data_IF_851923343199
#
_entry.id   IF_851923343199
#
_cell.length_a   1.000
_cell.length_b   1.000
_cell.length_c   1.000
_cell.angle_alpha   90.00
_cell.angle_beta   90.00
_cell.angle_gamma   90.00
#
_symmetry.space_group_name_H-M   'P 1'
#
loop_
_entity.id
_entity.type
_entity.pdbx_description
1 polymer ?
#
# COMPACT_ATOMS: atom_id res chain seq x y z
N UNK A 1 -1.79 11.98 -27.91
CA UNK A 1 -0.83 11.84 -27.10
C UNK A 1 -0.80 12.37 -25.93
N UNK A 2 -1.42 12.80 -25.49
CA UNK A 2 -2.64 13.32 -23.92
C UNK A 2 -2.77 11.80 -23.71
N UNK A 3 -3.40 11.01 -24.35
CA UNK A 3 -4.52 9.99 -23.51
C UNK A 3 -3.42 9.15 -23.46
N UNK A 4 -2.56 8.47 -24.17
CA UNK A 4 -1.37 7.91 -23.77
C UNK A 4 -0.47 7.82 -23.02
N UNK A 5 -0.14 9.29 -22.93
CA UNK A 5 0.41 9.69 -21.68
C UNK A 5 0.24 9.63 -19.72
N UNK A 6 -1.32 9.68 -20.27
CA UNK A 6 -2.05 9.74 -18.75
C UNK A 6 -2.24 7.61 -18.58
N UNK A 7 -2.67 7.28 -19.86
CA UNK A 7 -2.45 5.84 -19.60
C UNK A 7 -0.98 5.20 -19.10
N UNK A 8 -0.04 5.59 -19.60
CA UNK A 8 1.47 5.14 -19.11
C UNK A 8 1.69 5.83 -17.67
N UNK A 9 1.17 7.06 -17.24
CA UNK A 9 1.05 7.57 -15.46
C UNK A 9 0.32 6.63 -14.74
N UNK A 10 -0.95 6.50 -15.31
CA UNK A 10 -1.71 5.49 -14.73
C UNK A 10 -0.92 3.97 -14.03
N UNK A 11 -0.79 3.54 -15.35
CA UNK A 11 0.00 2.17 -14.85
C UNK A 11 0.97 2.18 -14.02
N UNK A 12 2.06 3.11 -14.54
CA UNK A 12 3.22 3.46 -14.01
C UNK A 12 2.69 3.62 -11.32
N UNK A 13 1.31 3.84 -11.93
CA UNK A 13 1.08 4.69 -10.32
C UNK A 13 0.81 3.37 -9.85
N UNK A 14 0.06 2.28 -10.60
CA UNK A 14 -0.70 1.37 -10.08
C UNK A 14 0.49 0.15 -9.93
N UNK A 15 1.47 0.35 -11.02
CA UNK A 15 2.82 -0.72 -10.55
C UNK A 15 3.61 -0.57 -9.49
N UNK A 16 3.77 1.12 -9.24
CA UNK A 16 4.11 1.29 -8.13
C UNK A 16 3.27 1.29 -6.70
N UNK A 17 2.28 0.92 -6.49
CA UNK A 17 1.39 1.25 -5.92
C UNK A 17 1.43 -0.37 -5.31
N UNK A 18 1.84 -1.33 -6.47
CA UNK A 18 1.18 -2.53 -5.86
C UNK A 18 2.73 -2.97 -5.19
N UNK A 19 3.95 -2.43 -5.78
CA UNK A 19 5.40 -2.60 -4.85
C UNK A 19 5.60 -2.24 -3.36
N UNK A 20 4.71 -1.03 -3.44
CA UNK A 20 4.70 -0.13 -2.07
C UNK A 20 3.84 -1.26 -1.28
N UNK A 21 3.34 -1.96 -1.54
CA UNK A 21 2.26 -2.98 -0.68
C UNK A 21 2.80 -4.02 -0.54
N UNK A 22 4.09 -4.42 -1.43
CA UNK A 22 4.76 -5.66 -0.92
C UNK A 22 4.33 -6.82 -1.09
N UNK A 23 3.34 -7.16 -2.17
CA UNK A 23 2.62 -7.96 -2.64
C UNK A 23 3.46 -8.68 -3.63
N UNK A 24 4.84 -8.21 -4.12
CA UNK A 24 5.31 -9.06 -5.14
C UNK A 24 6.12 -9.64 -4.44
N UNK A 25 6.73 -9.54 -3.59
CA UNK A 25 8.09 -9.31 -2.71
C UNK A 25 8.32 -10.96 -2.08
N UNK A 26 7.40 -11.97 -2.36
CA UNK A 26 7.45 -13.42 -2.07
C UNK A 26 8.05 -14.01 -3.66
N UNK A 27 7.28 -13.55 -4.83
CA UNK A 27 7.80 -13.68 -5.79
C UNK A 27 9.24 -13.56 -6.14
N UNK A 28 9.91 -12.97 -6.09
CA UNK A 28 11.19 -12.20 -6.16
C UNK A 28 12.48 -12.52 -5.09
N UNK A 29 11.41 -13.10 -3.78
CA UNK A 29 12.33 -13.44 -2.71
C UNK A 29 12.68 -14.81 -2.37
N UNK A 30 11.16 -15.39 -2.83
CA UNK A 30 10.85 -16.69 -1.75
C UNK A 30 10.67 -17.07 -0.55
N UNK A 31 10.54 -17.96 0.01
CA UNK A 31 9.93 -18.20 1.11
C UNK A 31 11.06 -17.50 2.30
N UNK A 32 11.03 -17.08 3.20
CA UNK A 32 12.33 -15.94 4.12
C UNK A 32 12.51 -17.76 4.65
N UNK A 33 13.64 -17.86 4.48
CA UNK A 33 14.22 -19.14 5.75
C UNK A 33 15.11 -18.24 6.95
N UNK A 34 14.67 -19.21 8.12
CA UNK A 34 15.66 -18.69 9.25
C UNK A 34 17.34 -18.12 9.41
N UNK A 35 17.45 -18.70 7.86
CA UNK A 35 19.10 -18.18 7.72
C UNK A 35 19.31 -16.95 7.07
N UNK A 36 18.21 -15.69 6.44
CA UNK A 36 18.27 -14.65 6.21
C UNK A 36 16.91 -13.87 6.65
N UNK A 37 17.17 -13.06 7.82
CA UNK A 37 15.89 -12.84 7.78
C UNK A 37 15.96 -11.35 7.43
N UNK A 38 16.95 -10.77 6.78
CA UNK A 38 17.12 -9.60 5.33
C UNK A 38 16.85 -10.04 4.32
N UNK A 39 15.46 -10.20 3.77
CA UNK A 39 15.66 -10.45 2.41
C UNK A 39 15.35 -9.09 1.23
N UNK A 40 16.78 -8.42 1.69
CA UNK A 40 17.48 -7.46 0.77
C UNK A 40 17.99 -8.02 -0.59
N UNK A 41 17.06 -8.36 -1.56
CA UNK A 41 17.64 -8.55 -2.90
C UNK A 41 17.88 -7.49 -3.48
N UNK A 42 19.13 -7.17 -3.92
CA UNK A 42 19.48 -6.42 -5.04
C UNK A 42 18.95 -5.69 -6.28
N UNK A 43 17.69 -6.69 -6.40
CA UNK A 43 16.65 -6.87 -7.96
C UNK A 43 15.31 -5.68 -6.95
N UNK A 44 15.20 -6.09 -5.86
CA UNK A 44 13.68 -4.93 -5.20
C UNK A 44 14.22 -3.70 -5.18
N UNK A 45 15.68 -3.65 -4.78
CA UNK A 45 16.15 -2.66 -4.40
C UNK A 45 16.75 -1.51 -5.74
N UNK A 46 16.72 -2.16 -6.79
CA UNK A 46 16.50 -1.47 -8.02
C UNK A 46 15.79 -1.06 -8.76
N UNK A 47 14.68 -2.00 -8.38
CA UNK A 47 12.96 -1.28 -9.11
C UNK A 47 12.49 -0.58 -8.13
N UNK A 48 12.54 -0.09 -6.97
CA UNK A 48 12.56 0.63 -6.01
C UNK A 48 13.35 2.03 -6.28
N UNK A 49 14.28 1.59 -6.55
CA UNK A 49 15.47 2.86 -7.01
C UNK A 49 14.79 3.80 -8.60
N UNK A 50 14.83 2.59 -10.00
CA UNK A 50 13.89 2.84 -10.78
C UNK A 50 12.10 4.06 -10.64
N UNK A 51 11.72 3.30 -9.77
CA UNK A 51 10.33 4.15 -9.13
C UNK A 51 10.58 4.98 -8.46
N UNK A 52 12.02 5.13 -7.82
CA UNK A 52 12.08 6.84 -7.73
C UNK A 52 12.68 7.93 -8.51
N UNK A 53 13.40 7.16 -9.22
CA UNK A 53 13.97 8.45 -10.28
C UNK A 53 12.82 8.48 -11.53
N UNK A 54 11.92 7.78 -11.18
CA UNK A 54 10.82 8.49 -12.72
C UNK A 54 9.99 8.65 -11.88
N UNK A 55 10.06 9.08 -10.29
CA UNK A 55 8.83 9.65 -9.70
C UNK A 55 9.51 11.16 -9.66
N UNK A 56 10.60 11.19 -9.49
CA UNK A 56 11.43 12.44 -9.25
C UNK A 56 11.43 13.13 -10.55
N UNK A 57 11.70 12.71 -12.06
CA UNK A 57 11.56 12.66 -13.26
C UNK A 57 10.31 13.46 -13.60
N UNK A 58 9.36 13.07 -13.24
CA UNK A 58 8.07 13.52 -13.35
C UNK A 58 7.75 14.87 -12.97
N UNK A 59 8.18 14.92 -11.44
CA UNK A 59 8.12 15.95 -10.35
C UNK A 59 8.65 16.84 -10.72
N UNK A 60 10.22 16.61 -11.31
CA UNK A 60 11.25 17.68 -11.81
C UNK A 60 10.77 18.48 -13.07
N UNK A 61 9.68 17.49 -14.40
CA UNK A 61 9.32 18.41 -15.16
C UNK A 61 8.01 19.20 -14.48
N UNK A 62 7.75 19.23 -13.87
CA UNK A 62 6.60 19.63 -13.20
C UNK A 62 6.62 20.48 -11.77
N UNK A 63 7.97 21.35 -11.75
CA UNK A 63 8.74 21.60 -10.69
C UNK A 63 7.70 22.72 -9.89
N UNK A 64 7.01 23.60 -10.57
CA UNK A 64 6.36 24.48 -9.91
C UNK A 64 5.12 24.31 -9.31
N UNK A 65 4.18 23.23 -9.56
CA UNK A 65 3.17 22.33 -8.69
C UNK A 65 3.97 22.13 -7.85
N UNK A 66 4.62 20.93 -7.96
CA UNK A 66 6.10 20.56 -6.83
C UNK A 66 6.16 21.29 -5.48
N UNK A 67 6.46 22.61 -6.16
CA UNK A 67 6.85 23.54 -4.87
C UNK A 67 5.70 23.77 -4.20
N UNK A 68 4.81 24.26 -4.83
CA UNK A 68 3.36 24.40 -3.97
C UNK A 68 2.71 23.57 -3.38
N UNK A 69 3.16 22.29 -3.48
CA UNK A 69 2.74 21.00 -3.36
C UNK A 69 3.01 20.68 -1.93
N UNK A 70 5.08 20.92 -1.85
CA UNK A 70 5.46 21.02 -0.46
C UNK A 70 4.79 22.46 0.42
N UNK A 71 4.95 23.44 -0.04
CA UNK A 71 4.51 24.69 0.52
C UNK A 71 3.13 24.03 1.63
N UNK A 72 2.04 23.52 1.05
CA UNK A 72 1.14 22.97 1.60
C UNK A 72 1.68 21.88 2.15
N UNK A 73 2.43 20.95 2.29
CA UNK A 73 2.40 19.79 3.02
C UNK A 73 3.93 19.77 4.07
N UNK A 74 3.69 21.49 4.80
CA UNK A 74 5.19 21.68 5.68
C UNK A 74 5.50 20.34 6.95
N UNK A 75 4.68 19.89 7.27
CA UNK A 75 4.48 18.72 8.25
C UNK A 75 5.22 17.94 7.90
N UNK A 76 5.02 17.31 6.36
CA UNK A 76 5.97 16.31 5.89
C UNK A 76 7.48 16.33 5.55
N UNK A 77 7.46 17.84 5.08
CA UNK A 77 8.81 18.23 4.86
C UNK A 77 9.37 18.17 6.11
N UNK A 78 9.09 18.55 7.37
CA UNK A 78 9.61 18.66 9.13
C UNK A 78 9.99 17.58 9.45
N UNK A 79 9.23 16.31 9.06
CA UNK A 79 9.54 15.27 9.51
C UNK A 79 10.58 14.17 8.49
N UNK A 80 10.80 15.09 7.41
CA UNK A 80 11.70 14.30 6.87
C UNK A 80 13.25 14.72 6.98
N UNK A 81 12.96 16.31 7.04
CA UNK A 81 14.38 16.64 7.74
C UNK A 81 14.55 16.24 9.13
N UNK A 82 13.95 15.95 10.18
CA UNK A 82 14.02 15.33 11.06
C UNK A 82 14.52 13.72 11.36
N UNK A 83 14.00 13.07 9.61
CA UNK A 83 14.59 11.91 9.40
C UNK A 83 16.44 12.09 9.04
N UNK A 84 16.17 12.87 8.26
CA UNK A 84 17.69 12.95 7.81
C UNK A 84 18.77 12.93 8.62
N UNK A 85 18.36 14.20 9.85
CA UNK A 85 18.81 14.54 11.23
C UNK A 85 19.13 13.31 12.20
N UNK A 86 18.69 12.19 11.72
CA UNK A 86 18.63 11.23 12.78
C UNK A 86 19.73 10.33 12.25
N UNK A 87 20.19 10.52 11.07
CA UNK A 87 21.78 9.80 10.49
C UNK A 87 22.72 10.41 11.75
N UNK A 88 22.84 11.90 12.11
CA UNK A 88 23.77 11.93 12.85
C UNK A 88 24.24 10.89 13.75
N UNK A 89 23.35 10.66 15.09
CA UNK A 89 22.77 9.72 16.39
C UNK A 89 22.34 8.58 16.11
N UNK A 90 22.84 7.64 14.89
CA UNK A 90 22.62 6.38 14.50
C UNK A 90 23.66 5.54 14.49
N UNK A 91 24.01 4.77 14.89
CA UNK A 91 24.83 3.56 15.47
C UNK A 91 25.03 2.83 14.17
N UNK A 92 24.27 2.42 13.53
CA UNK A 92 24.78 2.07 12.21
C UNK A 92 24.10 2.82 10.92
N UNK A 93 25.14 3.75 10.42
CA UNK A 93 24.85 5.02 9.31
C UNK A 93 24.40 4.22 8.30
N UNK A 94 24.96 3.42 8.19
CA UNK A 94 24.70 2.79 6.60
C UNK A 94 23.42 2.24 6.35
N UNK A 95 22.74 1.57 6.87
CA UNK A 95 21.33 0.79 7.40
C UNK A 95 20.27 2.14 6.83
N UNK A 96 20.72 2.87 8.18
CA UNK A 96 19.69 4.20 8.02
C UNK A 96 20.03 5.01 6.69
N UNK A 97 20.81 5.21 6.31
CA UNK A 97 20.85 5.91 5.14
C UNK A 97 20.14 5.61 3.90
N UNK A 98 20.16 3.76 3.44
CA UNK A 98 19.25 3.33 2.67
C UNK A 98 18.26 3.75 3.15
N UNK A 99 17.58 3.45 4.37
CA UNK A 99 15.79 3.27 4.63
C UNK A 99 15.59 4.99 4.79
N UNK A 100 16.18 6.23 4.92
CA UNK A 100 16.33 7.44 4.73
C UNK A 100 15.99 7.71 3.10
N UNK A 101 16.73 6.90 2.32
CA UNK A 101 16.68 7.07 0.41
C UNK A 101 15.07 6.08 0.30
N UNK A 102 14.76 5.32 0.86
CA UNK A 102 13.47 4.62 1.05
C UNK A 102 12.31 5.55 1.24
N UNK A 103 12.16 6.36 2.69
CA UNK A 103 11.37 7.20 3.18
C UNK A 103 11.49 8.55 2.10
N UNK A 104 12.54 8.96 1.28
CA UNK A 104 12.67 10.29 0.84
C UNK A 104 11.45 9.77 -0.68
N UNK A 105 12.07 8.43 -0.98
CA UNK A 105 11.52 8.27 -1.96
C UNK A 105 10.19 7.86 -2.31
N UNK A 106 9.55 7.12 -1.51
CA UNK A 106 7.80 7.10 -1.15
C UNK A 106 7.08 8.42 -0.64
N UNK A 107 7.78 9.42 0.39
CA UNK A 107 7.33 10.37 0.30
C UNK A 107 6.75 11.58 -0.52
N UNK A 108 8.33 11.36 -1.32
CA UNK A 108 8.02 12.06 -3.00
C UNK A 108 6.97 11.37 -3.99
N UNK A 109 6.84 9.70 -4.18
CA UNK A 109 5.73 9.47 -4.57
C UNK A 109 4.50 9.57 -4.39
N UNK A 110 4.37 9.48 -2.70
CA UNK A 110 3.15 10.68 -2.09
C UNK A 110 2.67 11.44 -2.08
N UNK A 111 3.90 12.34 -2.88
CA UNK A 111 3.65 13.94 -3.08
C UNK A 111 2.83 13.93 -4.91
N UNK A 112 3.89 13.37 -5.71
CA UNK A 112 3.30 12.26 -6.77
C UNK A 112 1.37 12.49 -6.90
N UNK A 113 1.38 11.41 -6.13
CA UNK A 113 0.28 10.92 -6.09
C UNK A 113 -0.89 11.61 -5.38
N UNK A 114 -0.80 12.56 -4.68
CA UNK A 114 -2.13 13.63 -4.19
C UNK A 114 -2.11 14.59 -4.52
N UNK A 115 -1.14 15.02 -5.65
CA UNK A 115 -1.19 16.70 -6.21
C UNK A 115 -1.17 16.37 -8.02
N UNK A 116 -1.35 15.09 -7.97
CA UNK A 116 -1.56 14.51 -9.49
C UNK A 116 -2.78 14.26 -9.65
N UNK A 117 -3.66 13.37 -8.95
CA UNK A 117 -4.74 12.33 -9.25
C UNK A 117 -5.73 13.38 -8.17
N UNK A 118 -7.08 13.13 -8.98
CA UNK A 118 -7.93 13.75 -7.90
C UNK A 118 -8.26 12.65 -7.19
N UNK A 119 -9.27 12.80 -6.06
CA UNK A 119 -9.29 11.78 -4.94
C UNK A 119 -10.29 10.54 -5.50
N UNK A 120 -10.94 10.85 -6.49
CA UNK A 120 -12.44 9.62 -7.08
C UNK A 120 -11.15 8.60 -8.42
N UNK A 121 -9.91 9.63 -9.23
CA UNK A 121 -9.05 8.64 -9.71
C UNK A 121 -7.94 7.97 -8.68
N UNK A 122 -7.42 8.36 -7.51
CA UNK A 122 -6.82 8.23 -6.24
C UNK A 122 -7.77 6.04 -6.28
N UNK A 123 -8.85 6.72 -5.80
CA UNK A 123 -9.76 5.31 -5.15
C UNK A 123 -9.78 4.23 -6.58
N UNK A 124 -9.87 5.07 -7.92
CA UNK A 124 -9.78 4.04 -8.76
C UNK A 124 -8.40 2.99 -8.81
N UNK A 125 -7.60 3.67 -9.09
CA UNK A 125 -6.11 3.31 -9.08
C UNK A 125 -5.97 2.14 -7.89
N UNK A 126 -6.14 3.06 -7.24
CA UNK A 126 -6.12 2.08 -5.24
C UNK A 126 -6.70 0.60 -5.65
N UNK A 127 -8.38 1.02 -5.95
CA UNK A 127 -9.40 -0.46 -5.88
C UNK A 127 -8.71 -1.14 -6.86
N UNK A 128 -8.39 -1.18 -8.14
CA UNK A 128 -7.65 -1.63 -9.29
C UNK A 128 -6.48 -2.38 -8.53
N UNK A 129 -5.88 -1.97 -8.38
CA UNK A 129 -4.07 -2.41 -6.76
C UNK A 129 -4.88 -3.40 -6.42
N UNK A 130 -5.47 -2.79 -4.88
CA UNK A 130 -5.97 -3.79 -4.60
C UNK A 130 -6.92 -5.29 -4.37
N UNK A 131 -7.92 -4.50 -5.88
CA UNK A 131 -8.99 -6.14 -6.37
C UNK A 131 -7.56 -7.03 -7.02
N UNK A 132 -6.89 -6.45 -7.38
CA UNK A 132 -5.92 -7.74 -7.86
C UNK A 132 -5.30 -8.22 -6.96
N UNK A 133 -4.35 -7.41 -5.90
CA UNK A 133 -3.93 -7.95 -4.68
C UNK A 133 -4.88 -8.97 -3.84
N UNK A 134 -6.23 -9.33 -3.93
CA UNK A 134 -7.46 -9.82 -3.42
C UNK A 134 -7.10 -11.22 -3.98
N UNK A 135 -7.48 -10.90 -5.08
CA UNK A 135 -7.50 -12.40 -6.28
C UNK A 135 -6.23 -13.21 -6.16
N UNK A 136 -5.05 -12.74 -6.13
CA UNK A 136 -3.91 -13.24 -6.22
C UNK A 136 -3.80 -13.93 -5.03
N UNK A 137 -4.05 -12.91 -3.59
CA UNK A 137 -3.93 -13.35 -2.57
C UNK A 137 -4.83 -14.75 -2.09
N UNK A 138 -6.02 -15.04 -2.94
CA UNK A 138 -6.84 -16.22 -2.60
C UNK A 138 -6.14 -17.61 -3.94
N UNK A 139 -5.69 -16.85 -4.71
CA UNK A 139 -5.45 -17.99 -5.82
C UNK A 139 -4.03 -18.39 -4.79
N UNK A 140 -3.27 -17.65 -4.11
CA UNK A 140 -1.83 -18.26 -3.55
C UNK A 140 -2.15 -19.32 -2.54
N UNK A 141 -3.04 -18.78 -1.78
CA UNK A 141 -3.88 -19.65 -0.61
C UNK A 141 -4.05 -21.26 -1.15
N UNK A 142 -5.20 -20.88 -2.12
CA UNK A 142 -5.67 -22.41 -2.27
C UNK A 142 -4.60 -23.08 -3.66
N UNK A 143 -3.96 -22.37 -4.48
CA UNK A 143 -3.29 -23.46 -5.58
C UNK A 143 -1.63 -23.29 -4.69
N UNK A 144 -1.28 -22.65 -3.87
CA UNK A 144 0.02 -22.94 -3.31
C UNK A 144 0.60 -22.76 -1.97
N UNK A 145 -0.47 -23.70 -0.79
CA UNK A 145 -0.38 -23.46 0.43
C UNK A 145 0.29 -23.15 1.20
N UNK A 146 1.65 -23.83 0.27
CA UNK A 146 2.89 -23.39 0.87
C UNK A 146 3.52 -22.33 1.39
N UNK A 147 3.17 -21.18 0.06
CA UNK A 147 3.44 -20.01 0.26
C UNK A 147 2.24 -18.95 0.49
N UNK A 148 0.92 -19.13 0.53
CA UNK A 148 -0.11 -18.87 0.98
C UNK A 148 -0.49 -18.62 2.35
N UNK A 149 0.00 -19.73 3.46
CA UNK A 149 -0.41 -19.99 4.81
C UNK A 149 1.10 -20.02 5.17
N UNK A 150 1.29 -19.41 7.08
CA UNK A 150 2.68 -19.66 7.30
C UNK A 150 2.65 -20.89 7.59
N UNK A 151 3.97 -21.59 8.08
CA UNK A 151 4.01 -22.90 8.59
C UNK A 151 5.26 -22.57 9.48
N UNK A 152 5.83 -21.14 10.00
CA UNK A 152 6.30 -21.64 11.31
C UNK A 152 6.00 -21.99 12.40
N UNK A 153 7.34 -22.52 13.08
CA UNK A 153 6.59 -23.38 14.46
C UNK A 153 5.92 -22.08 15.18
N UNK A 154 5.97 -21.06 15.27
CA UNK A 154 5.80 -19.90 16.38
C UNK A 154 3.91 -19.21 15.82
N UNK A 155 4.06 -19.98 14.71
CA UNK A 155 2.32 -19.10 13.84
C UNK A 155 1.96 -19.98 12.76
N UNK A 156 1.62 -21.08 13.20
CA UNK A 156 1.06 -22.11 12.34
C UNK A 156 -0.75 -21.47 11.89
N UNK A 157 -0.67 -21.55 10.47
CA UNK A 157 -1.92 -21.67 10.44
C UNK A 157 -2.64 -20.62 9.72
N UNK A 158 -1.69 -19.26 10.11
CA UNK A 158 -2.51 -18.12 9.21
C UNK A 158 -2.24 -17.75 8.40
N UNK A 159 -3.47 -17.22 7.61
CA UNK A 159 -3.01 -16.92 6.03
C UNK A 159 -2.40 -15.01 5.79
N UNK A 160 -0.65 -15.73 4.99
CA UNK A 160 -0.13 -14.92 4.19
C UNK A 160 -0.56 -14.07 2.82
N UNK A 161 -1.25 -14.67 2.31
CA UNK A 161 -1.44 -14.60 0.90
C UNK A 161 -0.24 -14.35 -0.48
N UNK A 162 -0.24 -13.42 -0.69
CA UNK A 162 0.95 -13.02 -2.06
C UNK A 162 2.14 -11.86 -1.09
N UNK A 163 1.58 -11.77 0.41
CA UNK A 163 2.50 -11.25 1.37
C UNK A 163 3.64 -11.70 1.85
N UNK A 164 4.58 -11.55 2.58
CA UNK A 164 5.53 -12.15 3.17
C UNK A 164 5.31 -12.38 4.48
N UNK A 165 4.53 -11.90 5.06
CA UNK A 165 3.99 -11.88 6.61
C UNK A 165 2.44 -11.60 6.86
N UNK A 166 1.88 -12.02 7.76
CA UNK A 166 -0.07 -12.21 8.20
C UNK A 166 0.04 -10.77 8.71
N UNK A 167 0.72 -9.59 8.98
CA UNK A 167 0.77 -8.39 9.97
C UNK A 167 0.45 -7.73 8.21
N UNK A 168 1.91 -7.50 7.39
CA UNK A 168 1.42 -7.16 6.02
C UNK A 168 0.14 -7.33 5.29
N UNK A 169 -0.59 -8.29 4.78
CA UNK A 169 -1.63 -8.95 4.27
C UNK A 169 -2.84 -8.31 5.24
N UNK A 170 -2.74 -8.36 6.51
CA UNK A 170 -4.05 -7.65 7.22
C UNK A 170 -3.91 -6.07 6.88
N UNK A 171 -2.67 -5.57 7.08
CA UNK A 171 -2.81 -4.14 7.03
C UNK A 171 -3.23 -3.49 5.61
N UNK A 172 -2.98 -3.77 4.26
CA UNK A 172 -3.27 -4.01 3.34
C UNK A 172 -4.58 -4.19 3.05
N UNK A 173 -4.96 -5.37 3.70
CA UNK A 173 -6.34 -5.70 3.31
C UNK A 173 -7.52 -5.26 4.16
N UNK A 174 -7.60 -3.98 5.45
CA UNK A 174 -7.89 -3.35 5.83
C UNK A 174 -7.99 -1.52 4.96
N UNK A 175 -6.94 -1.49 4.38
CA UNK A 175 -6.92 -0.39 3.73
C UNK A 175 -8.04 -0.58 2.02
N UNK A 176 -7.49 -1.47 1.89
CA UNK A 176 -8.63 -2.08 0.79
C UNK A 176 -9.96 -2.04 1.23
N UNK A 177 -10.14 -2.61 2.81
CA UNK A 177 -11.41 -2.48 2.48
C UNK A 177 -12.64 -1.15 2.69
N UNK A 178 -11.15 -0.28 2.83
CA UNK A 178 -11.85 1.46 3.25
C UNK A 178 -12.36 1.73 1.78
N UNK A 179 -10.91 1.48 0.77
CA UNK A 179 -11.31 2.18 -0.41
C UNK A 179 -12.31 1.08 -1.37
N UNK A 180 -12.91 -0.07 -0.89
CA UNK A 180 -14.14 -0.24 -1.52
C UNK A 180 -15.51 -0.02 -1.26
N UNK A 181 -14.88 0.28 0.17
CA UNK A 181 -16.19 1.29 1.09
C UNK A 181 -16.49 2.22 0.21
N UNK A 182 -15.66 3.36 0.10
CA UNK A 182 -15.89 4.50 -0.38
C UNK A 182 -16.47 4.41 -1.88
N UNK A 183 -15.85 3.14 -2.31
CA UNK A 183 -15.73 3.56 -4.22
C UNK A 183 -17.36 2.49 -4.24
N UNK A 184 -17.77 1.78 -3.48
CA UNK A 184 -19.46 1.16 -3.92
C UNK A 184 -20.37 2.77 -3.19
N UNK A 185 -20.29 3.06 -2.44
CA UNK A 185 -20.75 4.53 -2.39
C UNK A 185 -20.79 5.69 -3.22
N UNK A 186 -20.16 5.64 -3.56
CA UNK A 186 -19.35 6.72 -5.65
C UNK A 186 -20.09 6.13 -6.31
N UNK A 187 -19.91 5.14 -6.41
CA UNK A 187 -20.04 4.36 -7.43
C UNK A 187 -21.31 2.88 -8.49
N UNK A 188 -22.81 3.82 -8.49
CA UNK A 188 -23.52 2.72 -8.48
C UNK A 188 -23.95 1.67 -9.20
N UNK A 189 -23.30 1.86 -10.53
CA UNK A 189 -23.46 1.01 -11.65
C UNK A 189 -22.43 -0.57 -11.28
N UNK A 190 -21.50 -0.21 -10.47
CA UNK A 190 -20.36 -1.42 -10.04
C UNK A 190 -19.95 -1.24 -8.65
N UNK A 191 -21.62 -0.76 -7.79
CA UNK A 191 -21.79 -1.21 -6.66
C UNK A 191 -21.42 -2.53 -5.87
N UNK A 192 -22.03 -3.52 -6.15
CA UNK A 192 -22.07 -4.85 -5.74
C UNK A 192 -21.14 -5.90 -6.19
N UNK A 193 -20.12 -5.26 -7.48
CA UNK A 193 -18.45 -5.64 -7.32
C UNK A 193 -17.75 -5.46 -5.86
N UNK A 194 -17.96 -3.79 -6.08
CA UNK A 194 -17.00 -3.50 -4.80
C UNK A 194 -17.52 -3.59 -3.50
N UNK A 195 -18.86 -3.88 -3.31
CA UNK A 195 -19.18 -4.37 -2.01
C UNK A 195 -18.60 -6.06 -1.55
N UNK A 196 -18.67 -6.97 -2.59
CA UNK A 196 -18.17 -8.12 -3.08
C UNK A 196 -16.44 -8.47 -2.49
N UNK A 197 -16.12 -6.76 -3.01
CA UNK A 197 -14.71 -6.96 -3.19
C UNK A 197 -14.36 -6.16 -1.53
N UNK A 198 -15.02 -5.86 -0.79
CA UNK A 198 -14.93 -5.29 0.61
C UNK A 198 -15.16 -6.73 1.30
N UNK A 199 -16.38 -7.03 1.19
CA UNK A 199 -16.56 -8.22 1.87
C UNK A 199 -15.01 -9.40 1.81
N UNK A 200 -14.79 -9.10 0.37
CA UNK A 200 -13.35 -10.39 0.27
C UNK A 200 -12.47 -9.98 1.07
N UNK A 201 -11.92 -8.59 1.25
CA UNK A 201 -11.05 -8.20 1.91
C UNK A 201 -11.01 -8.41 3.74
N UNK A 202 -12.37 -7.97 4.53
CA UNK A 202 -12.59 -8.35 5.43
C UNK A 202 -12.55 -10.07 5.72
N UNK A 203 -12.57 -10.81 4.91
CA UNK A 203 -12.71 -12.19 5.30
C UNK A 203 -11.01 -12.60 5.06
N UNK A 204 -10.09 -11.73 4.38
CA UNK A 204 -8.94 -11.90 4.14
C UNK A 204 -8.29 -11.56 5.41
N UNK A 205 -8.63 -10.63 5.97
CA UNK A 205 -8.24 -9.85 7.20
C UNK A 205 -8.14 -11.21 8.43
N UNK A 206 -9.97 -11.36 8.54
CA UNK A 206 -9.87 -12.80 9.62
C UNK A 206 -9.15 -13.61 9.11
N UNK A 207 -8.75 -14.27 8.20
CA UNK A 207 -8.23 -15.02 7.82
C UNK A 207 -6.69 -15.37 7.86
N UNK A 208 -6.15 -13.97 7.98
CA UNK A 208 -4.68 -13.56 8.31
C UNK A 208 -4.57 -13.11 9.92
N UNK A 209 -6.15 -13.59 10.72
CA UNK A 209 -5.16 -13.57 12.23
C UNK A 209 -4.50 -12.33 12.91
N UNK A 210 -4.57 -11.51 12.48
CA UNK A 210 -4.13 -9.64 12.60
C UNK A 210 -5.42 -9.35 13.40
N UNK A 211 -5.03 -9.06 14.97
CA UNK A 211 -5.37 -8.60 15.98
C UNK A 211 -6.32 -6.87 15.27
N UNK A 212 -4.91 -6.38 14.75
CA UNK A 212 -4.73 -5.01 15.16
C UNK A 212 -5.70 -4.68 13.73
N UNK A 213 -5.28 -5.26 12.72
CA UNK A 213 -6.03 -4.99 11.61
C UNK A 213 -7.94 -5.43 11.90
N UNK A 214 -8.56 -6.64 12.57
CA UNK A 214 -9.73 -6.24 12.88
C UNK A 214 -9.67 -5.54 13.75
N UNK A 215 -9.30 -5.12 14.58
CA UNK A 215 -9.78 -4.07 15.43
C UNK A 215 -9.76 -2.90 14.46
N UNK A 216 -9.15 -2.58 13.74
CA UNK A 216 -9.40 -1.17 12.56
C UNK A 216 -10.75 -1.15 11.78
N UNK A 217 -10.71 -2.42 11.16
CA UNK A 217 -12.18 -2.86 10.59
C UNK A 217 -13.43 -2.70 10.91
N UNK A 218 -13.29 -3.07 12.18
CA UNK A 218 -14.56 -3.06 13.77
C UNK A 218 -14.90 -1.85 13.97
N UNK A 219 -13.71 -0.91 14.01
CA UNK A 219 -14.00 0.60 14.56
C UNK A 219 -13.79 1.34 13.55
N UNK A 220 -13.97 1.23 12.27
CA UNK A 220 -14.04 1.58 11.20
C UNK A 220 -15.85 1.75 10.85
N UNK A 221 -16.21 0.23 10.86
CA UNK A 221 -17.50 0.23 10.45
C UNK A 221 -18.41 0.34 11.94
N UNK A 222 -17.77 0.96 12.93
CA UNK A 222 -18.71 1.34 14.24
C UNK A 222 -18.71 2.58 13.78
N UNK A 223 -17.52 3.33 13.30
CA UNK A 223 -17.78 4.95 12.78
C UNK A 223 -18.82 5.28 12.17
N UNK A 224 -18.65 4.59 10.77
CA UNK A 224 -19.74 4.80 9.62
C UNK A 224 -21.34 4.84 10.01
N UNK A 225 -21.84 3.16 11.03
CA UNK A 225 -23.07 3.49 11.64
C UNK A 225 -23.21 4.52 12.36
N UNK A 226 -22.26 5.21 13.50
CA UNK A 226 -22.53 6.38 14.03
C UNK A 226 -22.71 7.58 13.47
N UNK A 227 -22.22 7.48 12.23
CA UNK A 227 -22.19 8.63 11.13
C UNK A 227 -23.79 8.94 10.92
N UNK A 228 -23.94 8.04 9.82
CA UNK A 228 -25.19 7.75 9.46
C UNK A 228 -26.49 7.85 10.59
N UNK A 229 -26.71 7.19 12.05
CA UNK A 229 -27.32 7.63 12.83
C UNK A 229 -27.12 9.24 13.70
N UNK A 230 -26.14 9.63 13.01
CA UNK A 230 -26.50 11.14 13.70
C UNK A 230 -26.89 12.30 12.19
N UNK A 231 -26.50 11.41 11.19
CA UNK A 231 -27.67 12.24 9.81
C UNK A 231 -28.89 12.04 9.84
N UNK A 232 -29.55 11.13 10.33
CA UNK A 232 -30.63 10.60 10.71
C UNK A 232 -31.36 11.28 11.76
N UNK A 233 -30.65 11.97 12.20
CA UNK A 233 -31.43 12.88 13.50
C UNK A 233 -31.21 13.86 13.55
N UNK A 234 -30.93 14.89 12.08
CA UNK A 234 -31.41 15.97 11.84
C UNK A 234 -32.23 16.23 11.32
#
# INVERSE_FOLDING_TARGET
>A
MYKTLRFCENLFTAISLFFFSRGLFVFFLGLPSESNPDPDSALLRSIFLLIYLVTIFILALRWRKTLRAFGKNQWVLLLMVLAISSILWSSIPSITFRKIIALIGSTLFGIYFGSHYDFDEQLKIMGWTFGTSIVLSFMFVILIPAYGVMNTKAIAGAWQGIYLHKNNLGEMMFISSLVFYFLSEKTKKYRFIYQLACIASVMLVYFADSLTSLVNVVFFLCCTESAEVSIFKI
#
